data_IF_150513014640
#
_entry.id   IF_150513014640
#
_cell.length_a   1.000
_cell.length_b   1.000
_cell.length_c   1.000
_cell.angle_alpha   90.00
_cell.angle_beta   90.00
_cell.angle_gamma   90.00
#
_symmetry.space_group_name_H-M   'P 1'
#
loop_
_entity.id
_entity.type
_entity.pdbx_description
1 polymer ?
#
# COMPACT_ATOMS: atom_id res chain seq x y z
N UNK A 1 -22.93 -2.36 10.97
CA UNK A 1 -22.59 -3.14 9.81
C UNK A 1 -22.87 -2.96 8.47
N UNK A 2 -21.74 -2.40 7.56
CA UNK A 2 -22.27 -1.40 6.21
C UNK A 2 -21.78 -2.08 5.54
N UNK A 3 -22.14 -3.34 5.15
CA UNK A 3 -22.32 -4.48 3.51
C UNK A 3 -23.52 -4.54 3.20
N UNK A 4 -24.33 -3.98 2.64
CA UNK A 4 -25.39 -4.52 1.52
C UNK A 4 -24.76 -5.44 0.48
N UNK A 5 -25.56 -6.13 -0.27
CA UNK A 5 -25.57 -7.46 -1.06
C UNK A 5 -25.08 -5.99 -2.40
N UNK A 6 -23.88 -7.12 -2.72
CA UNK A 6 -22.75 -6.48 -4.28
C UNK A 6 -21.62 -5.19 -3.64
N UNK A 7 -20.30 -5.63 -3.87
CA UNK A 7 -19.62 -4.48 -3.61
C UNK A 7 -19.53 -3.61 -3.98
N UNK A 8 -20.04 -2.28 -3.71
CA UNK A 8 -20.35 -0.76 -3.88
C UNK A 8 -18.36 -0.64 -4.19
N UNK A 9 -18.17 -0.23 -5.29
CA UNK A 9 -17.21 0.14 -5.63
C UNK A 9 -16.40 1.28 -4.84
N UNK A 10 -15.28 0.94 -4.22
CA UNK A 10 -14.85 2.51 -3.05
C UNK A 10 -13.74 2.48 -3.42
N UNK A 11 -13.32 4.09 -3.47
CA UNK A 11 -12.24 4.87 -3.50
C UNK A 11 -11.61 4.81 -2.27
N UNK A 12 -10.75 3.86 -1.67
CA UNK A 12 -9.63 4.52 -0.93
C UNK A 12 -9.09 5.59 -0.95
N UNK A 13 -8.76 6.45 -0.11
CA UNK A 13 -8.24 7.84 0.40
C UNK A 13 -6.89 7.75 1.16
N UNK A 14 -5.80 8.21 0.76
CA UNK A 14 -5.04 8.91 2.47
C UNK A 14 -4.92 9.81 2.33
N UNK A 15 -5.36 10.57 3.56
CA UNK A 15 -5.18 11.66 3.87
C UNK A 15 -4.57 11.84 5.09
N UNK A 16 -4.26 13.01 5.69
CA UNK A 16 -4.05 13.82 7.15
C UNK A 16 -4.13 13.20 8.56
N UNK A 17 -5.21 12.48 8.41
CA UNK A 17 -6.06 11.80 9.32
C UNK A 17 -6.23 10.26 9.41
N UNK A 18 -5.43 9.73 8.09
CA UNK A 18 -5.88 8.44 8.32
C UNK A 18 -6.18 8.25 6.77
N UNK A 19 -6.54 6.87 6.86
CA UNK A 19 -7.52 6.54 5.52
C UNK A 19 -8.59 6.49 5.40
N UNK A 20 -9.68 6.82 4.57
CA UNK A 20 -11.07 6.74 4.07
C UNK A 20 -11.48 6.02 2.81
N UNK A 21 -12.46 5.52 3.19
CA UNK A 21 -13.15 4.86 1.84
C UNK A 21 -14.61 5.77 1.54
N UNK A 22 -14.30 6.01 0.39
CA UNK A 22 -15.71 6.74 -0.39
C UNK A 22 -16.17 5.90 -1.27
N UNK A 23 -17.66 5.79 -1.23
CA UNK A 23 -18.72 5.10 -1.62
C UNK A 23 -18.56 5.90 -3.30
N UNK A 24 -18.48 5.30 -4.11
CA UNK A 24 -18.30 6.05 -5.75
C UNK A 24 -19.57 5.91 -6.53
N UNK A 25 -20.71 5.70 -5.61
CA UNK A 25 -22.49 5.65 -6.07
C UNK A 25 -22.71 6.98 -5.08
N UNK A 26 -22.56 6.88 -4.08
CA UNK A 26 -23.52 7.48 -2.49
C UNK A 26 -22.52 9.26 -2.66
N UNK A 27 -21.12 9.16 -2.80
CA UNK A 27 -19.98 10.12 -2.48
C UNK A 27 -19.95 10.05 -0.70
N UNK A 28 -20.55 8.77 -0.09
CA UNK A 28 -20.21 8.76 1.21
C UNK A 28 -19.44 8.17 1.95
N UNK A 29 -18.55 9.00 3.13
CA UNK A 29 -16.99 8.79 3.61
C UNK A 29 -17.52 7.93 4.80
N UNK A 30 -16.34 7.03 4.93
CA UNK A 30 -16.19 6.33 6.15
C UNK A 30 -14.75 6.23 6.39
N UNK A 31 -14.02 6.48 7.73
CA UNK A 31 -12.70 6.16 7.93
C UNK A 31 -12.59 4.91 8.40
N UNK A 32 -11.69 4.50 7.44
CA UNK A 32 -11.35 2.97 7.73
C UNK A 32 -9.75 2.94 8.66
N UNK A 33 -8.99 3.59 8.76
CA UNK A 33 -7.86 3.80 9.65
C UNK A 33 -7.74 5.06 10.11
N UNK A 34 -8.28 5.49 11.45
CA UNK A 34 -7.58 6.70 12.26
C UNK A 34 -6.28 7.19 12.71
N UNK A 35 -6.20 8.37 12.49
CA UNK A 35 -4.88 8.44 13.64
C UNK A 35 -3.46 8.31 12.59
N UNK A 36 -3.13 7.95 11.39
CA UNK A 36 -1.85 7.76 11.12
C UNK A 36 -1.67 9.49 10.74
N UNK A 37 -0.20 8.94 10.63
CA UNK A 37 0.56 10.36 10.51
C UNK A 37 1.66 10.07 9.55
N UNK A 38 2.02 11.00 8.72
CA UNK A 38 2.93 10.81 7.67
C UNK A 38 2.25 9.55 6.29
N UNK A 39 1.69 9.22 6.98
CA UNK A 39 0.66 8.00 5.67
C UNK A 39 0.75 8.73 4.59
N UNK A 40 1.75 8.67 3.53
CA UNK A 40 1.59 9.25 1.93
C UNK A 40 1.79 8.33 0.82
N UNK A 41 1.68 6.84 1.15
CA UNK A 41 1.55 6.07 0.32
C UNK A 41 0.79 4.45 0.70
N UNK A 42 0.36 4.27 -0.51
CA UNK A 42 -0.59 3.06 -0.18
C UNK A 42 -0.24 2.48 -1.31
N UNK A 43 -0.87 0.87 -1.55
CA UNK A 43 -1.10 0.16 -2.45
C UNK A 43 -2.06 -0.81 -2.08
N UNK A 44 -2.94 -1.73 -2.72
CA UNK A 44 -3.95 -2.76 -2.82
C UNK A 44 -3.30 -3.97 -2.88
N UNK A 45 -3.52 -5.13 -2.75
CA UNK A 45 -3.08 -6.29 -3.05
C UNK A 45 -4.90 -7.06 -3.24
N UNK A 46 -5.44 -7.47 -4.29
CA UNK A 46 -6.53 -8.03 -4.69
C UNK A 46 -6.82 -8.84 -4.61
N UNK A 47 -5.96 -10.28 -4.37
CA UNK A 47 -6.14 -11.05 -4.15
C UNK A 47 -6.41 -11.80 -2.37
N UNK A 48 -5.32 -11.17 -1.71
CA UNK A 48 -5.89 -11.19 -0.43
C UNK A 48 -6.73 -9.98 0.27
N UNK A 49 -7.02 -9.06 -0.44
CA UNK A 49 -8.33 -7.87 -0.21
C UNK A 49 -7.18 -7.42 1.52
N UNK A 50 -6.19 -7.28 1.11
CA UNK A 50 -5.17 -6.04 1.71
C UNK A 50 -4.71 -4.64 1.28
N UNK A 51 -4.53 -3.72 1.99
CA UNK A 51 -3.79 -2.73 2.38
C UNK A 51 -3.15 -2.34 2.45
N UNK A 52 -1.99 -2.25 1.58
CA UNK A 52 -0.50 -1.94 2.22
C UNK A 52 -0.30 0.02 2.04
N UNK A 53 0.47 0.56 3.36
CA UNK A 53 0.66 1.84 3.42
C UNK A 53 1.60 1.80 4.62
N UNK A 54 2.27 3.30 4.21
CA UNK A 54 3.51 3.67 5.33
C UNK A 54 2.49 4.33 6.33
N UNK A 55 3.30 3.74 7.25
CA UNK A 55 3.03 4.50 8.50
C UNK A 55 4.75 4.43 9.49
N UNK A 56 4.67 5.93 9.11
CA UNK A 56 6.32 6.17 9.73
C UNK A 56 7.38 5.70 8.95
N UNK A 57 8.41 5.12 9.19
CA UNK A 57 9.77 4.14 8.58
C UNK A 57 9.40 3.03 8.77
N UNK A 58 8.20 2.43 8.40
CA UNK A 58 7.81 1.08 8.33
C UNK A 58 6.24 0.70 7.08
N UNK A 59 5.92 -0.30 6.44
CA UNK A 59 5.49 -0.43 6.00
C UNK A 59 4.45 -1.45 6.32
N UNK A 60 2.92 -0.64 6.90
CA UNK A 60 2.24 -1.66 7.57
C UNK A 60 1.42 -2.18 6.59
N UNK A 61 0.23 -3.00 7.03
CA UNK A 61 -0.52 -3.44 5.95
C UNK A 61 -2.12 -3.80 7.16
N UNK A 62 -3.24 -4.18 6.72
CA UNK A 62 -4.13 -4.34 6.74
C UNK A 62 -5.34 -4.86 6.37
N UNK A 63 -6.50 -5.50 6.31
CA UNK A 63 -7.80 -5.64 5.67
C UNK A 63 -8.06 -4.92 4.74
N UNK A 64 -8.99 -4.68 4.05
CA UNK A 64 -9.93 -3.37 3.46
C UNK A 64 -10.67 -2.53 4.07
N UNK A 65 -11.00 -3.37 4.92
CA UNK A 65 -11.92 -2.23 6.26
C UNK A 65 -11.34 -1.93 7.65
N UNK A 66 -9.93 -1.79 7.17
CA UNK A 66 -9.31 -1.44 8.49
C UNK A 66 -8.84 -2.68 9.30
N UNK A 67 -9.30 -3.62 9.34
CA UNK A 67 -8.86 -4.95 10.59
C UNK A 67 -7.77 -5.00 10.28
N UNK A 68 -7.20 -5.54 11.32
CA UNK A 68 -5.73 -5.93 11.00
C UNK A 68 -4.35 -5.59 10.95
N UNK A 69 -4.89 -4.51 11.70
CA UNK A 69 -3.46 -3.67 11.19
C UNK A 69 -1.87 -4.22 11.96
N UNK A 70 -1.20 -4.50 11.22
CA UNK A 70 0.28 -5.24 11.02
C UNK A 70 1.20 -4.19 11.10
N UNK A 71 2.29 -4.20 11.29
CA UNK A 71 3.62 -3.90 10.54
C UNK A 71 4.04 -5.04 9.80
N UNK A 72 4.40 -4.62 8.37
CA UNK A 72 5.00 -5.69 7.56
C UNK A 72 6.20 -5.58 7.10
N UNK A 73 6.53 -4.87 7.43
CA UNK A 73 8.34 -4.18 7.19
C UNK A 73 8.45 -2.72 8.29
N UNK A 74 9.82 -3.09 8.97
CA UNK A 74 9.99 -2.28 9.96
C UNK A 74 11.45 -1.62 8.81
N UNK A 75 11.93 -0.13 9.68
CA UNK A 75 12.83 0.18 9.09
C UNK A 75 12.96 0.28 7.44
N UNK A 76 12.13 0.95 6.84
CA UNK A 76 11.95 1.33 5.41
C UNK A 76 11.46 2.13 5.26
N UNK A 77 11.79 3.41 5.12
CA UNK A 77 11.60 4.41 4.12
C UNK A 77 11.15 4.67 3.14
N UNK A 78 9.89 4.77 3.04
CA UNK A 78 8.91 4.60 1.40
C UNK A 78 8.50 6.32 0.84
N UNK A 79 9.18 6.06 -0.56
CA UNK A 79 9.17 7.18 -1.53
C UNK A 79 7.74 6.84 -2.09
N UNK A 80 7.17 5.78 -2.62
CA UNK A 80 6.24 5.06 -3.31
C UNK A 80 6.14 3.72 -3.71
N UNK A 81 5.00 2.91 -3.32
CA UNK A 81 5.23 1.73 -3.45
C UNK A 81 4.17 1.09 -4.53
N UNK A 82 4.31 -0.16 -5.05
CA UNK A 82 2.98 -0.76 -6.11
C UNK A 82 3.49 -2.26 -5.75
N UNK A 83 2.20 -3.04 -5.71
CA UNK A 83 1.67 -4.25 -5.44
C UNK A 83 1.71 -5.04 -7.08
N UNK A 84 2.16 -6.07 -7.02
CA UNK A 84 2.22 -7.35 -7.98
C UNK A 84 1.68 -8.29 -7.62
N UNK A 85 0.03 -8.12 -7.58
CA UNK A 85 -0.92 -9.37 -6.82
C UNK A 85 -0.68 -10.61 -7.44
N UNK A 86 -0.51 -10.69 -8.48
CA UNK A 86 -0.16 -12.08 -9.26
C UNK A 86 0.88 -12.47 -9.26
N UNK A 87 2.27 -11.86 -9.19
CA UNK A 87 3.72 -12.68 -8.46
C UNK A 87 3.75 -12.45 -6.84
N UNK A 88 2.94 -11.57 -6.18
CA UNK A 88 2.54 -12.10 -4.76
C UNK A 88 3.65 -11.04 -4.20
N UNK A 89 4.48 -9.73 -5.07
CA UNK A 89 5.44 -9.31 -4.67
C UNK A 89 5.13 -7.47 -4.17
N UNK A 90 5.84 -7.07 -3.32
CA UNK A 90 5.77 -5.08 -3.27
C UNK A 90 7.12 -5.00 -3.24
N UNK A 91 6.96 -3.81 -4.24
CA UNK A 91 7.72 -2.84 -5.05
C UNK A 91 8.11 -1.48 -3.98
N UNK A 92 9.04 -0.83 -4.16
CA UNK A 92 9.28 0.23 -3.54
C UNK A 92 10.66 1.35 -3.54
N UNK A 93 10.13 2.06 -3.80
CA UNK A 93 11.33 3.54 -3.94
C UNK A 93 11.54 4.11 -2.57
N UNK A 94 12.92 3.53 -2.28
CA UNK A 94 13.79 4.01 -0.65
C UNK A 94 13.64 5.31 -0.98
N UNK A 95 13.90 6.01 0.32
CA UNK A 95 13.69 7.72 0.12
C UNK A 95 15.45 7.66 0.70
N UNK A 96 15.77 6.66 1.25
CA UNK A 96 17.04 7.05 2.02
C UNK A 96 18.40 6.43 0.93
N UNK A 97 17.93 6.03 -0.56
CA UNK A 97 19.40 5.95 -1.23
C UNK A 97 18.47 5.92 -3.39
N UNK A 98 16.89 6.52 -2.75
CA UNK A 98 16.12 6.62 -4.04
C UNK A 98 16.39 5.02 -4.87
N UNK A 99 17.13 4.11 -4.34
CA UNK A 99 16.61 2.50 -5.09
C UNK A 99 15.29 1.87 -5.03
N UNK A 100 14.73 1.17 -6.20
CA UNK A 100 13.67 0.09 -5.89
C UNK A 100 14.31 -0.90 -5.49
N UNK A 101 13.40 -1.40 -4.28
CA UNK A 101 13.54 -2.37 -3.67
C UNK A 101 12.35 -3.63 -4.00
N UNK A 102 12.41 -4.72 -3.76
CA UNK A 102 11.56 -5.70 -4.25
C UNK A 102 11.42 -7.13 -2.64
N UNK A 103 10.40 -7.12 -2.43
CA UNK A 103 9.86 -8.33 -1.09
C UNK A 103 9.06 -9.04 -1.61
N UNK A 104 8.85 -10.49 -1.40
CA UNK A 104 7.43 -11.19 -1.24
C UNK A 104 6.19 -10.47 -0.59
N UNK A 105 5.03 -10.65 -0.91
CA UNK A 105 4.58 -10.35 0.80
C UNK A 105 4.13 -11.35 1.75
N UNK A 106 5.05 -11.97 1.67
CA UNK A 106 5.40 -12.54 3.67
C UNK A 106 7.04 -11.73 3.83
N UNK A 107 7.40 -10.65 3.43
CA UNK A 107 8.29 -9.68 3.77
C UNK A 107 9.98 -10.60 3.31
N UNK A 108 9.95 -11.73 3.03
CA UNK A 108 11.04 -12.22 2.92
C UNK A 108 11.85 -11.89 1.54
N UNK A 109 12.99 -12.48 1.23
CA UNK A 109 13.65 -12.22 -0.25
C UNK A 109 13.99 -10.90 0.00
N UNK A 110 14.30 -10.07 0.30
CA UNK A 110 14.49 -8.23 0.02
C UNK A 110 15.38 -8.25 -0.51
N UNK A 111 15.59 -7.42 -1.30
CA UNK A 111 16.91 -7.39 -2.40
C UNK A 111 16.27 -5.51 -2.82
N UNK A 112 17.67 -5.16 -3.49
CA UNK A 112 17.57 -3.84 -4.33
C UNK A 112 17.15 -4.43 -5.71
N UNK A 113 16.42 -3.83 -6.75
CA UNK A 113 16.36 -4.08 -8.02
C UNK A 113 17.40 -3.12 -9.09
N UNK A 114 17.24 -1.65 -8.67
CA UNK A 114 18.18 -0.56 -9.44
C UNK A 114 19.58 -0.52 -8.67
N UNK A 115 20.39 -0.27 -9.58
CA UNK A 115 21.71 0.59 -8.69
C UNK A 115 21.63 1.69 -8.41
N UNK A 116 22.30 2.40 -7.57
CA UNK A 116 22.12 3.60 -6.90
C UNK A 116 22.44 5.05 -7.90
N UNK A 117 22.01 5.68 -7.82
CA UNK A 117 22.36 6.85 -8.35
C UNK A 117 21.16 7.26 -9.66
N UNK A 118 20.38 6.31 -9.58
CA UNK A 118 19.10 7.02 -10.20
C UNK A 118 18.11 7.29 -9.36
N UNK A 119 17.61 8.24 -9.97
CA UNK A 119 16.83 8.98 -9.08
C UNK A 119 15.15 9.25 -9.25
N UNK A 120 14.53 8.19 -9.07
CA UNK A 120 13.66 6.71 -8.97
C UNK A 120 12.17 7.81 -8.58
N UNK A 121 11.58 8.61 -9.26
CA UNK A 121 10.38 9.49 -8.81
C UNK A 121 9.13 8.25 -8.52
N UNK A 122 8.91 7.67 -9.33
CA UNK A 122 7.63 6.97 -9.59
C UNK A 122 7.66 5.51 -9.82
N UNK A 123 7.24 4.36 -9.64
CA UNK A 123 6.70 3.03 -10.32
C UNK A 123 5.36 2.44 -10.40
N UNK A 124 5.00 2.08 -11.53
CA UNK A 124 3.73 1.24 -12.23
C UNK A 124 4.30 -0.33 -12.25
N UNK A 125 3.31 -0.94 -11.57
CA UNK A 125 3.36 -2.43 -12.49
C UNK A 125 2.54 -2.70 -13.11
N UNK A 126 2.31 -3.46 -14.39
CA UNK A 126 1.46 -5.11 -14.78
C UNK A 126 1.68 -5.52 -14.74
N UNK A 127 0.86 -6.04 -13.90
CA UNK A 127 0.70 -7.82 -13.01
C UNK A 127 0.53 -8.83 -13.90
N UNK A 128 -0.48 -8.65 -15.36
CA UNK A 128 -0.73 -9.38 -16.17
C UNK A 128 -0.12 -9.90 -17.24
N UNK A 129 0.83 -9.30 -17.73
CA UNK A 129 2.46 -9.27 -18.30
C UNK A 129 3.55 -9.65 -17.80
N UNK A 130 3.90 -10.51 -18.14
CA UNK A 130 5.40 -11.15 -16.76
C UNK A 130 5.74 -12.59 -16.55
#
# INVERSE_FOLDING_TARGET
MIFGRYPVPYLLINNYSGIDAIDLLTHDKTVVIPGLKDNKRMSIDTVEMKLYFRNGSSISRANLDGTGVEVFLQNVEVWKMEIDWMRRRIFWISNADWRIYVTNLEGKEKRPLTETGLWNWEIAVDPTVG
#
